data_IF_242570885274
#
_entry.id   IF_242570885274
#
_cell.length_a   1.000
_cell.length_b   1.000
_cell.length_c   1.000
_cell.angle_alpha   90.00
_cell.angle_beta   90.00
_cell.angle_gamma   90.00
#
_symmetry.space_group_name_H-M   'P 1'
#
loop_
_entity.id
_entity.type
_entity.pdbx_description
1 polymer ?
#
# COMPACT_ATOMS: atom_id res chain seq x y z
N UNK A 1 12.43 0.77 -2.23
CA UNK A 1 11.33 0.59 -1.57
C UNK A 1 10.89 1.71 -0.81
N UNK A 2 10.08 2.68 -0.53
CA UNK A 2 9.55 3.41 0.52
C UNK A 2 7.92 3.35 1.14
N UNK A 3 7.95 2.63 2.09
CA UNK A 3 6.46 2.48 2.33
C UNK A 3 6.58 3.51 3.80
N UNK A 4 5.61 4.52 3.61
CA UNK A 4 5.07 5.43 4.03
C UNK A 4 6.15 6.20 4.72
N UNK A 5 5.83 6.99 5.87
CA UNK A 5 6.71 7.60 6.36
C UNK A 5 6.34 8.57 7.24
N UNK A 6 6.68 8.62 9.02
CA UNK A 6 6.81 9.74 9.82
C UNK A 6 7.71 10.50 9.38
N UNK A 7 7.09 12.28 9.88
CA UNK A 7 8.75 12.74 9.72
C UNK A 7 9.49 12.17 11.27
N UNK A 8 10.50 11.43 10.50
CA UNK A 8 11.66 11.14 11.86
C UNK A 8 12.32 12.09 13.33
N UNK A 9 12.82 11.79 14.08
CA UNK A 9 13.73 13.01 14.62
C UNK A 9 14.62 13.40 13.79
N UNK A 10 14.56 14.89 13.76
CA UNK A 10 15.60 15.68 13.12
C UNK A 10 15.71 15.34 11.39
N UNK A 11 14.97 15.44 10.60
CA UNK A 11 14.71 15.23 9.26
C UNK A 11 14.67 14.18 8.57
N UNK A 12 15.25 13.07 9.03
CA UNK A 12 15.07 11.59 8.84
C UNK A 12 13.96 11.13 8.59
N UNK A 13 13.38 11.14 7.14
CA UNK A 13 11.98 10.29 7.11
C UNK A 13 12.05 8.64 7.36
N UNK A 14 11.73 7.61 7.94
CA UNK A 14 11.34 6.56 8.66
C UNK A 14 10.76 5.79 8.03
N UNK A 15 10.64 4.13 7.59
CA UNK A 15 9.46 3.57 6.89
C UNK A 15 8.83 3.40 8.03
N UNK A 16 7.26 2.93 7.60
CA UNK A 16 6.10 2.99 8.59
C UNK A 16 6.76 1.29 9.04
N UNK A 17 7.02 0.98 10.80
CA UNK A 17 7.92 0.47 11.44
C UNK A 17 6.38 -0.33 12.13
N UNK A 18 6.38 -1.64 12.59
CA UNK A 18 5.29 -2.34 13.14
C UNK A 18 5.58 -1.69 14.72
N UNK A 19 5.05 -1.21 15.28
CA UNK A 19 4.45 -0.55 16.99
C UNK A 19 5.49 -1.30 17.70
N UNK A 20 5.11 -2.86 17.59
CA UNK A 20 5.58 -3.63 18.95
C UNK A 20 7.04 -4.50 18.47
N UNK A 21 7.28 -4.92 17.18
CA UNK A 21 8.52 -5.37 16.53
C UNK A 21 9.26 -4.52 15.86
N UNK A 22 9.20 -3.30 15.90
CA UNK A 22 9.96 -2.36 15.19
C UNK A 22 10.66 -2.68 13.87
N UNK A 23 10.43 -3.50 13.12
CA UNK A 23 10.49 -3.77 11.59
C UNK A 23 9.61 -3.13 10.87
N UNK A 24 9.90 -3.03 9.75
CA UNK A 24 8.94 -2.64 8.79
C UNK A 24 8.60 -3.23 8.15
N UNK A 25 6.84 -2.94 7.87
CA UNK A 25 6.36 -3.91 7.07
C UNK A 25 5.15 -2.71 6.34
N UNK A 26 4.09 -3.23 5.54
CA UNK A 26 3.07 -2.36 4.92
C UNK A 26 1.74 -3.15 5.28
N UNK A 27 0.90 -1.80 6.14
CA UNK A 27 -0.02 -2.05 6.39
C UNK A 27 -1.19 -2.61 5.32
N UNK A 28 -1.94 -3.67 6.07
CA UNK A 28 -2.85 -4.28 5.13
C UNK A 28 -3.95 -3.16 4.56
N UNK A 29 -4.35 -2.01 5.27
CA UNK A 29 -4.73 -1.15 4.55
C UNK A 29 -4.17 0.07 3.03
N UNK A 30 -3.20 -0.57 3.06
CA UNK A 30 -2.28 -0.25 1.82
C UNK A 30 -2.62 -0.84 1.09
N UNK A 31 -2.22 -2.22 1.05
CA UNK A 31 -2.44 -3.57 0.10
C UNK A 31 -3.83 -3.39 -0.02
N UNK A 32 -4.54 -3.03 0.35
CA UNK A 32 -6.28 -3.04 0.24
C UNK A 32 -6.55 -1.84 -0.54
N UNK A 33 -5.86 -0.88 0.21
CA UNK A 33 -6.40 0.34 -0.65
C UNK A 33 -5.74 0.56 -2.47
N UNK A 34 -5.01 -0.51 -2.46
CA UNK A 34 -3.98 -0.56 -3.49
C UNK A 34 -4.57 -1.59 -4.67
N UNK A 35 -5.26 -2.60 -3.97
CA UNK A 35 -5.92 -3.41 -4.57
C UNK A 35 -7.04 -2.82 -5.44
N UNK A 36 -7.94 -2.21 -4.12
CA UNK A 36 -9.23 -1.45 -4.18
C UNK A 36 -8.90 -0.27 -5.45
N UNK A 37 -8.01 0.46 -5.75
CA UNK A 37 -7.79 1.60 -6.42
C UNK A 37 -7.64 0.90 -7.86
N UNK A 38 -6.76 -0.08 -8.15
CA UNK A 38 -6.48 -0.93 -9.41
C UNK A 38 -7.81 -1.68 -9.89
N UNK A 39 -8.89 -1.95 -8.90
CA UNK A 39 -9.94 -3.01 -9.80
C UNK A 39 -11.17 -2.18 -10.29
N UNK A 40 -11.25 -0.59 -9.21
CA UNK A 40 -12.03 0.22 -9.77
C UNK A 40 -12.12 0.40 -11.03
N UNK A 41 -10.64 0.59 -11.70
CA UNK A 41 -10.11 0.80 -12.81
C UNK A 41 -10.59 -0.18 -14.20
N UNK A 42 -10.41 -1.31 -13.56
CA UNK A 42 -10.49 -2.51 -14.40
C UNK A 42 -11.60 -3.41 -14.31
N UNK A 43 -12.51 -3.60 -13.25
CA UNK A 43 -13.65 -4.55 -12.50
C UNK A 43 -14.51 -3.23 -12.87
N UNK A 44 -15.47 -4.30 -12.93
CA UNK A 44 -17.11 -4.30 -12.49
C UNK A 44 -17.01 -3.94 -10.75
N UNK A 45 -17.80 -2.29 -10.57
CA UNK A 45 -17.90 -1.77 -9.66
C UNK A 45 -18.55 -2.28 -8.78
N UNK A 46 -19.97 -3.15 -9.02
CA UNK A 46 -20.47 -4.31 -7.80
C UNK A 46 -19.49 -5.31 -7.34
N UNK A 47 -18.80 -5.96 -8.17
CA UNK A 47 -17.84 -6.92 -7.64
C UNK A 47 -16.66 -6.55 -6.83
N UNK A 48 -16.47 -5.29 -6.96
CA UNK A 48 -15.58 -4.63 -6.33
C UNK A 48 -15.68 -4.34 -4.80
N UNK A 49 -17.07 -3.73 -4.62
CA UNK A 49 -17.70 -3.64 -3.16
C UNK A 49 -17.97 -4.93 -2.72
N UNK A 50 -18.68 -6.02 -3.21
CA UNK A 50 -18.97 -7.25 -2.42
C UNK A 50 -17.34 -7.87 -2.06
N UNK A 51 -16.61 -7.84 -3.01
CA UNK A 51 -15.19 -8.47 -2.14
C UNK A 51 -13.98 -7.51 -1.52
N UNK A 52 -14.41 -5.74 -1.51
CA UNK A 52 -13.61 -5.06 -0.80
C UNK A 52 -13.77 -4.46 0.26
N UNK A 53 -15.30 -4.49 0.13
CA UNK A 53 -16.06 -4.18 1.16
C UNK A 53 -16.18 -2.65 0.79
N UNK A 54 -17.64 -1.73 1.04
CA UNK A 54 -18.09 -0.43 0.99
C UNK A 54 -18.58 0.32 2.15
N UNK A 55 -17.67 1.35 2.43
CA UNK A 55 -18.14 2.46 3.35
C UNK A 55 -19.02 3.31 3.14
N UNK A 56 -20.29 3.17 2.82
CA UNK A 56 -21.13 4.37 2.41
C UNK A 56 -22.48 4.47 3.61
N UNK A 57 -22.53 5.39 4.24
CA UNK A 57 -23.55 4.97 5.48
C UNK A 57 -24.36 4.45 5.32
N UNK A 58 -25.08 4.57 5.31
CA UNK A 58 -26.10 3.36 5.68
C UNK A 58 -26.06 1.42 4.82
N UNK A 59 -25.42 1.71 3.69
CA UNK A 59 -25.49 1.03 3.26
C UNK A 59 -24.07 0.41 2.82
N UNK A 60 -23.25 0.18 4.17
CA UNK A 60 -22.24 0.10 4.26
C UNK A 60 -21.98 -2.10 4.44
N UNK A 61 -21.00 -2.36 3.13
CA UNK A 61 -20.60 -3.71 3.00
C UNK A 61 -19.63 -4.51 3.49
N UNK A 62 -19.20 -5.45 4.32
CA UNK A 62 -17.81 -5.76 4.85
C UNK A 62 -17.74 -6.46 3.43
N UNK A 63 -16.20 -6.42 3.71
CA UNK A 63 -15.63 -7.10 2.83
C UNK A 63 -16.06 -8.80 2.87
N UNK A 64 -15.73 -9.54 1.92
CA UNK A 64 -15.46 -10.72 1.87
C UNK A 64 -13.94 -11.48 1.67
N UNK A 65 -13.07 -10.65 1.56
CA UNK A 65 -11.49 -10.92 1.53
C UNK A 65 -10.91 -10.01 2.47
N UNK A 66 -10.22 -10.10 3.56
CA UNK A 66 -9.41 -9.55 4.38
C UNK A 66 -7.87 -9.77 4.18
N UNK A 67 -6.94 -8.36 4.42
CA UNK A 67 -5.79 -9.17 3.67
C UNK A 67 -5.49 -8.83 5.35
N UNK A 68 -4.16 -9.10 5.48
CA UNK A 68 -3.10 -8.90 6.42
C UNK A 68 -1.70 -8.06 6.03
N UNK A 69 -0.88 -7.81 7.61
CA UNK A 69 -0.21 -6.56 7.18
C UNK A 69 1.18 -7.51 6.94
N UNK A 70 1.36 -7.02 5.55
CA UNK A 70 3.08 -7.97 4.94
C UNK A 70 4.23 -7.78 5.64
N UNK A 71 5.16 -8.46 6.26
CA UNK A 71 5.77 -8.37 6.73
C UNK A 71 7.56 -8.81 5.96
N UNK A 72 8.26 -8.19 6.06
CA UNK A 72 9.30 -8.83 5.22
C UNK A 72 10.36 -10.08 5.90
N UNK A 73 10.52 -11.02 4.58
CA UNK A 73 11.22 -12.04 4.98
C UNK A 73 12.68 -12.27 4.99
N UNK A 74 13.11 -11.15 3.84
CA UNK A 74 14.32 -10.36 3.72
C UNK A 74 14.12 -8.75 3.31
N UNK A 75 14.87 -8.16 4.32
CA UNK A 75 15.23 -6.81 3.97
C UNK A 75 16.42 -6.18 4.29
N UNK A 76 17.24 -4.86 3.47
CA UNK A 76 18.45 -4.41 4.00
C UNK A 76 17.68 -2.73 4.37
N UNK A 77 18.61 -2.40 5.24
CA UNK A 77 17.89 -0.66 5.16
C UNK A 77 19.07 -0.14 4.59
N UNK A 78 18.52 0.85 3.41
CA UNK A 78 19.73 2.00 2.97
C UNK A 78 19.41 3.73 3.43
N UNK A 79 19.92 4.29 3.16
CA UNK A 79 20.23 5.49 2.88
C UNK A 79 19.99 6.14 1.39
N UNK A 80 18.66 6.32 1.38
CA UNK A 80 18.17 7.63 0.08
C UNK A 80 18.47 8.83 0.24
N UNK A 81 18.00 9.37 -0.84
CA UNK A 81 17.75 10.76 -0.62
C UNK A 81 16.28 11.18 -1.99
N UNK A 82 15.67 11.58 -1.14
CA UNK A 82 14.26 12.35 -1.85
C UNK A 82 14.15 13.49 -2.29
N UNK A 83 14.90 14.30 -3.19
CA UNK A 83 14.41 15.37 -4.31
C UNK A 83 13.02 15.88 -3.75
N UNK A 84 12.34 16.75 -3.41
CA UNK A 84 11.00 17.24 -3.53
C UNK A 84 10.93 18.10 -4.96
N UNK A 85 9.65 17.74 -5.51
CA UNK A 85 9.13 18.02 -7.00
C UNK A 85 9.35 19.64 -7.09
N UNK A 86 9.84 20.16 -8.06
CA UNK A 86 9.95 21.46 -8.61
C UNK A 86 8.44 22.51 -8.35
N UNK A 87 8.28 23.08 -7.85
CA UNK A 87 7.04 24.06 -8.18
C UNK A 87 7.21 25.45 -9.25
N UNK A 88 6.39 25.11 -10.43
CA UNK A 88 6.42 25.90 -11.37
C UNK A 88 5.22 27.03 -10.99
N UNK A 89 6.19 28.76 -10.44
CA UNK A 89 5.15 29.72 -10.49
C UNK A 89 5.26 30.35 -11.63
N UNK A 90 4.32 30.59 -12.23
CA UNK A 90 4.36 31.90 -13.50
C UNK A 90 5.66 32.37 -13.91
N UNK A 91 6.57 31.37 -14.63
CA UNK A 91 7.38 32.28 -14.93
C UNK A 91 8.96 31.72 -14.84
N UNK A 92 9.15 31.50 -13.21
CA UNK A 92 10.32 31.51 -12.85
C UNK A 92 10.14 30.47 -11.61
N UNK A 93 11.49 29.66 -11.84
CA UNK A 93 11.99 28.45 -10.83
C UNK A 93 12.43 28.91 -10.05
N UNK A 94 11.89 28.73 -8.66
CA UNK A 94 11.90 30.25 -7.34
C UNK A 94 12.65 29.08 -6.33
N UNK A 95 12.75 27.38 -6.59
CA UNK A 95 13.14 26.68 -5.06
C UNK A 95 14.11 26.01 -5.96
N UNK A 96 15.72 25.98 -5.53
CA UNK A 96 15.91 24.76 -5.43
C UNK A 96 15.87 23.57 -4.50
N UNK A 97 15.18 22.25 -5.54
CA UNK A 97 15.42 20.86 -4.86
C UNK A 97 16.00 21.03 -3.25
N UNK A 98 15.33 21.11 -2.14
CA UNK A 98 16.40 20.44 -0.53
C UNK A 98 16.14 19.12 -0.86
N UNK A 99 17.31 18.32 -0.62
CA UNK A 99 17.39 16.88 -0.51
C UNK A 99 17.21 16.64 1.14
N UNK A 100 16.16 15.43 1.18
CA UNK A 100 15.87 14.78 2.38
C UNK A 100 16.23 13.82 2.54
N UNK A 101 17.42 13.44 3.00
CA UNK A 101 17.50 12.02 3.53
C UNK A 101 15.98 10.80 4.19
N UNK A 102 16.34 10.20 3.34
CA UNK A 102 15.43 9.00 4.61
C UNK A 102 15.79 7.27 4.41
N UNK A 103 14.95 6.64 5.26
CA UNK A 103 15.63 5.36 5.18
C UNK A 103 14.49 4.43 4.38
N UNK A 104 15.23 3.48 3.39
CA UNK A 104 14.93 2.72 2.13
C UNK A 104 14.95 1.77 2.43
N UNK A 105 14.14 0.32 1.89
CA UNK A 105 14.56 -0.68 2.21
C UNK A 105 14.72 -1.03 0.57
N UNK A 106 16.24 -1.70 0.30
CA UNK A 106 16.72 -2.56 -0.70
C UNK A 106 16.42 -3.85 -0.83
N UNK A 107 15.69 -4.43 -1.89
CA UNK A 107 15.26 -5.46 -2.57
C UNK A 107 15.01 -6.08 -1.20
N UNK A 108 13.81 -5.58 -1.10
CA UNK A 108 12.80 -5.95 0.05
C UNK A 108 11.91 -7.54 -0.41
N UNK A 109 11.66 -8.60 0.16
CA UNK A 109 10.70 -9.42 -0.20
C UNK A 109 9.68 -9.66 0.83
N UNK A 110 8.63 -9.35 0.83
CA UNK A 110 7.37 -9.59 1.39
C UNK A 110 6.32 -10.98 1.71
N UNK A 111 6.14 -11.60 2.82
CA UNK A 111 5.13 -12.58 2.51
C UNK A 111 3.61 -11.25 2.63
N UNK A 112 2.93 -11.64 1.76
CA UNK A 112 1.61 -11.19 1.97
C UNK A 112 0.54 -12.03 2.17
N UNK A 113 -0.19 -11.96 3.17
CA UNK A 113 -1.62 -12.91 3.39
C UNK A 113 -2.52 -12.67 3.12
N UNK A 114 -3.31 -13.07 2.66
CA UNK A 114 -5.01 -12.56 2.63
C UNK A 114 -6.08 -14.10 2.40
N UNK A 115 -7.04 -14.03 3.43
CA UNK A 115 -8.10 -14.64 4.03
C UNK A 115 -9.96 -14.00 3.90
N UNK A 116 -10.26 -15.35 3.72
CA UNK A 116 -11.53 -14.88 3.23
C UNK A 116 -12.05 -14.73 5.12
N UNK A 117 -13.42 -13.62 4.87
CA UNK A 117 -13.36 -13.23 6.20
C UNK A 117 -14.56 -14.53 6.42
N UNK A 118 -15.26 -15.21 6.23
CA UNK A 118 -16.27 -16.18 6.13
C UNK A 118 -15.61 -17.69 5.57
N UNK A 119 -15.16 -18.65 5.99
CA UNK A 119 -14.86 -20.28 5.58
C UNK A 119 -16.50 -20.46 4.91
N UNK A 120 -17.20 -20.01 5.44
CA UNK A 120 -18.39 -21.13 4.55
C UNK A 120 -19.59 -20.46 3.43
N UNK A 121 -18.12 -19.79 2.67
CA UNK A 121 -18.81 -19.47 1.31
C UNK A 121 -18.07 -20.34 0.65
N UNK A 122 -18.77 -21.17 -0.29
CA UNK A 122 -18.39 -21.92 -1.93
C UNK A 122 -17.18 -21.12 -2.65
N UNK A 123 -17.75 -19.87 -2.93
CA UNK A 123 -16.58 -19.00 -3.67
C UNK A 123 -15.27 -18.54 -3.12
N UNK A 124 -15.25 -18.48 -2.33
CA UNK A 124 -13.83 -18.14 -1.21
C UNK A 124 -12.57 -18.49 -2.41
N UNK A 125 -12.80 -19.65 -3.02
CA UNK A 125 -11.56 -20.13 -3.34
C UNK A 125 -11.19 -19.00 -4.86
N UNK A 126 -12.53 -18.53 -5.27
CA UNK A 126 -12.45 -18.24 -6.61
C UNK A 126 -12.20 -16.32 -6.26
N UNK A 127 -13.27 -16.31 -5.48
CA UNK A 127 -12.98 -14.62 -4.47
C UNK A 127 -11.60 -14.40 -4.25
N UNK A 128 -10.62 -15.31 -3.89
CA UNK A 128 -9.63 -15.33 -3.37
C UNK A 128 -8.62 -15.08 -4.26
N UNK A 129 -8.61 -15.73 -5.67
CA UNK A 129 -7.90 -15.45 -6.89
C UNK A 129 -8.00 -14.12 -7.52
N UNK A 130 -9.32 -14.06 -7.53
CA UNK A 130 -9.45 -12.88 -8.00
C UNK A 130 -9.20 -11.57 -7.23
N UNK A 131 -8.55 -11.70 -6.18
CA UNK A 131 -8.42 -10.77 -5.11
C UNK A 131 -7.22 -10.37 -4.97
N UNK A 132 -6.76 -11.69 -5.58
CA UNK A 132 -4.89 -11.52 -5.65
C UNK A 132 -4.60 -11.14 -6.87
N UNK A 133 -4.97 -11.63 -8.14
CA UNK A 133 -4.95 -11.09 -9.19
C UNK A 133 -4.81 -9.30 -9.23
N UNK A 134 -5.84 -8.71 -8.54
CA UNK A 134 -6.15 -7.65 -8.31
C UNK A 134 -4.58 -6.93 -7.75
N UNK A 135 -4.46 -7.34 -6.53
CA UNK A 135 -2.90 -7.14 -5.75
C UNK A 135 -1.89 -7.16 -7.12
N UNK A 136 -1.48 -8.79 -7.29
CA UNK A 136 -0.68 -8.25 -8.22
C UNK A 136 -0.30 -7.46 -9.09
N UNK A 137 -1.56 -7.20 -9.57
CA UNK A 137 -1.80 -6.34 -11.37
C UNK A 137 -1.67 -4.37 -10.56
N UNK A 138 -1.72 -4.38 -9.18
CA UNK A 138 -1.73 -3.33 -8.56
C UNK A 138 -0.18 -2.89 -8.10
N UNK A 139 0.63 -3.59 -7.93
CA UNK A 139 1.80 -3.89 -6.84
C UNK A 139 2.61 -3.86 -8.31
N UNK A 140 2.64 -4.66 -9.37
CA UNK A 140 3.04 -4.85 -10.55
C UNK A 140 3.11 -2.68 -11.40
N UNK A 141 1.54 -2.14 -11.38
CA UNK A 141 1.87 -1.00 -11.62
C UNK A 141 2.39 -0.03 -10.55
N UNK A 142 3.04 0.05 -9.26
CA UNK A 142 3.56 0.31 -8.43
C UNK A 142 2.51 1.30 -7.03
N UNK A 143 2.72 0.92 -6.14
CA UNK A 143 1.94 1.30 -4.67
C UNK A 143 2.92 2.59 -4.18
N UNK A 144 2.08 3.88 -3.97
CA UNK A 144 2.12 4.86 -3.41
C UNK A 144 1.86 6.22 -3.93
N UNK A 145 1.80 6.81 -3.58
CA UNK A 145 1.68 8.38 -3.91
C UNK A 145 2.89 8.76 -4.63
N UNK A 146 2.45 9.06 -6.32
CA UNK A 146 3.67 9.94 -6.71
C UNK A 146 3.65 11.62 -6.36
#
# INVERSE_FOLDING_TARGET
>A
MRIGGTRGFRELLLPVLHPIFGIPYIPASTLKGAAKAWARKNDAPVRVQELLGMLNGRDAKAAKIEFLDAFPTKHCLSIDVATPQWKWNDNKVMYGPVPHPLLSLEQPQFLIGLRPTSRQNPDCQDDLKTVKSWLENALNSGIGSR
#
